data_IF_415924239230
#
_entry.id   IF_415924239230
#
_cell.length_a   1.000
_cell.length_b   1.000
_cell.length_c   1.000
_cell.angle_alpha   90.00
_cell.angle_beta   90.00
_cell.angle_gamma   90.00
#
_symmetry.space_group_name_H-M   'P 1'
#
loop_
_entity.id
_entity.type
_entity.pdbx_description
1 polymer ?
#
# COMPACT_ATOMS: atom_id res chain seq x y z
N UNK A 1 13.39 50.10 -11.64
CA UNK A 1 13.32 49.65 -10.32
C UNK A 1 12.45 48.45 -10.35
N UNK A 2 13.08 47.03 -10.36
CA UNK A 2 11.96 45.78 -11.07
C UNK A 2 10.88 45.38 -9.38
N UNK A 3 9.49 45.75 -9.93
CA UNK A 3 8.60 45.24 -8.98
C UNK A 3 7.76 43.83 -9.59
N UNK A 4 8.35 42.66 -9.27
CA UNK A 4 8.42 41.20 -8.80
C UNK A 4 6.58 41.13 -8.31
N UNK A 5 5.63 40.89 -9.44
CA UNK A 5 4.42 40.07 -8.63
C UNK A 5 4.42 39.04 -8.01
N UNK A 6 4.50 38.48 -7.03
CA UNK A 6 4.12 37.38 -5.72
C UNK A 6 2.75 36.80 -6.74
N UNK A 7 3.39 35.39 -6.59
CA UNK A 7 2.20 34.72 -7.24
C UNK A 7 1.90 33.82 -6.11
N UNK A 8 0.73 33.81 -5.76
CA UNK A 8 -0.15 33.10 -4.29
C UNK A 8 -0.04 31.83 -4.84
N UNK A 9 0.48 30.55 -4.73
CA UNK A 9 0.33 29.20 -4.63
C UNK A 9 -1.59 29.01 -4.16
N UNK A 10 -1.77 28.20 -5.04
CA UNK A 10 -3.49 27.71 -4.44
C UNK A 10 -3.42 26.94 -3.91
N UNK A 11 -3.88 27.02 -2.28
CA UNK A 11 -3.66 26.24 -1.18
C UNK A 11 -5.17 25.14 -1.91
N UNK A 12 -4.56 23.99 -2.44
CA UNK A 12 -6.25 23.07 -3.12
C UNK A 12 -6.66 22.56 -1.76
N UNK A 13 -7.31 23.11 -1.18
CA UNK A 13 -8.09 23.18 0.11
C UNK A 13 -8.35 21.40 -0.25
N UNK A 14 -7.82 20.72 1.02
CA UNK A 14 -8.52 19.24 1.19
C UNK A 14 -9.59 19.10 1.34
N UNK A 15 -10.65 18.65 0.31
CA UNK A 15 -12.06 18.40 0.57
C UNK A 15 -12.08 16.71 1.34
N UNK A 16 -12.73 16.78 2.41
CA UNK A 16 -12.57 15.97 2.92
C UNK A 16 -14.18 15.15 2.12
N UNK A 17 -14.06 14.10 1.64
CA UNK A 17 -15.18 13.36 0.54
C UNK A 17 -16.28 12.88 2.14
N UNK A 18 -17.49 13.08 1.70
CA UNK A 18 -18.27 12.29 2.92
C UNK A 18 -17.91 10.86 2.19
N UNK A 19 -18.16 10.03 3.14
CA UNK A 19 -18.20 8.36 3.01
C UNK A 19 -19.37 8.19 2.17
N UNK A 20 -19.32 6.99 1.47
CA UNK A 20 -19.96 6.41 0.92
C UNK A 20 -21.28 5.60 1.86
N UNK A 21 -22.32 5.67 1.55
CA UNK A 21 -23.28 5.21 2.66
C UNK A 21 -23.16 3.36 1.94
N UNK A 22 -22.94 2.68 1.29
CA UNK A 22 -22.64 1.86 0.42
C UNK A 22 -21.56 1.91 -0.60
N UNK A 23 -20.84 0.50 -0.32
CA UNK A 23 -19.61 0.67 -0.86
C UNK A 23 -20.10 -0.41 -2.25
N UNK A 24 -19.83 -0.75 -3.43
CA UNK A 24 -19.96 -1.60 -4.22
C UNK A 24 -18.60 -2.29 -4.44
N UNK A 25 -18.71 -3.28 -4.85
CA UNK A 25 -17.75 -4.18 -4.93
C UNK A 25 -16.03 -3.73 -5.85
N UNK A 26 -16.58 -3.02 -7.02
CA UNK A 26 -15.65 -2.31 -7.46
C UNK A 26 -14.95 -1.22 -6.87
N UNK A 27 -15.53 -0.50 -5.59
CA UNK A 27 -14.62 0.41 -4.95
C UNK A 27 -14.19 -0.16 -3.79
N UNK A 28 -14.83 -1.51 -3.44
CA UNK A 28 -13.95 -1.93 -2.11
C UNK A 28 -12.33 -2.70 -2.63
N UNK A 29 -12.77 -3.23 -4.08
CA UNK A 29 -11.17 -4.15 -4.86
C UNK A 29 -10.26 -2.66 -5.29
N UNK A 30 -10.65 -1.77 -5.24
CA UNK A 30 -9.90 -0.55 -5.52
C UNK A 30 -9.11 0.17 -4.40
N UNK A 31 -10.11 0.13 -3.08
CA UNK A 31 -8.94 0.47 -1.63
C UNK A 31 -8.31 -1.20 -1.06
N UNK A 32 -8.57 -2.26 -1.88
CA UNK A 32 -8.00 -3.73 -1.38
C UNK A 32 -6.95 -3.36 -2.45
N UNK A 33 -6.66 -2.92 -3.73
CA UNK A 33 -5.81 -2.94 -4.88
C UNK A 33 -4.92 -1.84 -4.32
N UNK A 34 -5.21 -0.46 -3.68
CA UNK A 34 -4.27 0.36 -2.50
C UNK A 34 -3.50 -0.10 -2.03
N UNK A 35 -4.25 -0.35 -0.96
CA UNK A 35 -3.69 -1.34 0.22
C UNK A 35 -2.46 -2.32 0.32
N UNK A 36 -3.15 -3.50 -0.84
CA UNK A 36 -1.82 -4.63 -1.34
C UNK A 36 -0.41 -3.99 -1.69
N UNK A 37 -0.53 -2.86 -2.80
CA UNK A 37 0.72 -1.98 -3.17
C UNK A 37 1.19 -1.54 -2.21
N UNK A 38 0.79 -0.70 -1.01
CA UNK A 38 1.03 -0.46 -0.37
C UNK A 38 2.19 -1.45 0.75
N UNK A 39 1.48 -2.51 1.08
CA UNK A 39 2.37 -3.32 1.74
C UNK A 39 3.25 -4.07 1.23
N UNK A 40 3.35 -4.21 -0.32
CA UNK A 40 4.34 -4.54 -0.85
C UNK A 40 5.55 -3.51 -1.19
N UNK A 41 5.23 -2.11 -0.98
CA UNK A 41 5.93 -1.55 -0.82
C UNK A 41 7.20 -1.17 0.34
N UNK A 42 6.46 -1.48 1.52
CA UNK A 42 6.86 -1.61 2.73
C UNK A 42 7.70 -2.62 2.65
N UNK A 43 7.53 -4.10 2.62
CA UNK A 43 8.09 -4.79 1.96
C UNK A 43 9.29 -4.58 1.78
N UNK A 44 9.51 -4.27 0.48
CA UNK A 44 10.69 -3.59 -0.49
C UNK A 44 11.38 -2.93 0.13
N UNK A 45 10.81 -2.28 1.73
CA UNK A 45 11.13 -1.03 2.42
C UNK A 45 11.19 0.77 1.85
N UNK A 46 10.30 0.39 0.84
CA UNK A 46 10.01 1.72 -0.07
C UNK A 46 8.82 2.43 0.85
N UNK A 47 8.79 2.87 1.59
CA UNK A 47 7.99 3.48 2.50
C UNK A 47 7.61 5.43 2.08
N UNK A 48 8.66 5.78 1.50
CA UNK A 48 8.47 7.32 1.42
C UNK A 48 7.53 7.83 0.47
N UNK A 49 7.33 7.31 -0.57
CA UNK A 49 5.97 7.72 -1.22
C UNK A 49 4.39 7.14 -0.71
N UNK A 50 4.69 6.66 0.37
CA UNK A 50 3.32 5.91 1.22
C UNK A 50 2.41 7.14 2.21
N UNK A 51 1.76 7.89 2.03
CA UNK A 51 0.33 8.43 2.70
C UNK A 51 -0.11 7.85 3.80
N UNK A 52 0.33 7.90 4.88
CA UNK A 52 0.03 6.99 5.78
C UNK A 52 -1.17 7.27 6.88
N UNK A 53 -1.75 8.58 6.38
CA UNK A 53 -3.24 8.85 7.05
C UNK A 53 -3.96 7.67 5.85
N UNK A 54 -4.00 8.28 4.28
CA UNK A 54 -4.89 7.93 3.35
C UNK A 54 -4.94 6.26 3.28
N UNK A 55 -3.81 5.87 3.72
CA UNK A 55 -3.60 3.80 4.05
C UNK A 55 -4.82 3.74 5.44
N UNK A 56 -4.16 4.55 6.33
CA UNK A 56 -5.37 3.73 7.70
C UNK A 56 -7.19 4.76 7.31
N UNK A 57 -7.60 5.62 6.37
CA UNK A 57 -8.61 5.92 6.29
C UNK A 57 -8.99 4.88 5.39
N UNK A 58 -8.37 4.42 4.25
CA UNK A 58 -9.09 3.44 3.14
C UNK A 58 -9.26 1.80 4.18
N UNK A 59 -8.86 1.60 4.95
CA UNK A 59 -8.65 0.13 5.60
C UNK A 59 -9.14 0.46 6.95
N UNK A 60 -9.52 1.46 7.37
CA UNK A 60 -10.75 1.67 8.36
C UNK A 60 -11.73 1.79 7.54
N UNK A 61 -11.72 2.23 6.48
CA UNK A 61 -13.40 2.13 5.33
C UNK A 61 -14.13 0.67 5.27
N UNK A 62 -12.90 0.11 5.03
CA UNK A 62 -13.05 -1.32 4.56
C UNK A 62 -13.46 -2.16 6.04
N UNK A 63 -12.98 -1.78 7.03
CA UNK A 63 -13.37 -2.46 8.37
C UNK A 63 -15.10 -1.69 8.73
N UNK A 64 -15.38 -0.63 8.48
CA UNK A 64 -16.41 -0.01 8.63
C UNK A 64 -17.77 -0.33 7.98
N UNK A 65 -17.45 -1.05 6.78
CA UNK A 65 -18.55 -1.16 6.13
C UNK A 65 -18.25 -2.84 5.85
N UNK A 66 -18.01 -3.65 6.41
CA UNK A 66 -17.70 -5.20 7.01
C UNK A 66 -17.17 -5.88 5.84
N UNK A 67 -16.35 -5.25 5.26
CA UNK A 67 -15.21 -5.89 4.63
C UNK A 67 -13.74 -6.33 4.76
N UNK A 68 -14.03 -6.03 6.46
CA UNK A 68 -13.28 -6.94 6.96
C UNK A 68 -11.92 -8.15 6.93
N UNK A 69 -13.17 -9.18 6.69
CA UNK A 69 -12.54 -10.61 6.01
C UNK A 69 -11.52 -10.33 5.43
N UNK A 70 -11.77 -9.87 3.79
CA UNK A 70 -11.36 -9.91 2.72
C UNK A 70 -9.97 -8.93 2.82
N UNK A 71 -10.09 -7.98 4.01
CA UNK A 71 -8.91 -7.37 4.27
C UNK A 71 -7.30 -8.16 5.03
N UNK A 72 -8.33 -9.23 5.89
CA UNK A 72 -7.81 -9.88 7.03
C UNK A 72 -6.95 -10.83 5.91
N UNK A 73 -7.68 -11.70 5.18
CA UNK A 73 -7.64 -12.73 3.88
C UNK A 73 -6.15 -11.90 3.26
N UNK A 74 -6.50 -11.27 2.31
CA UNK A 74 -5.85 -10.32 1.66
C UNK A 74 -4.11 -10.00 2.17
N UNK A 75 -4.66 -9.82 3.52
CA UNK A 75 -3.28 -9.55 4.04
C UNK A 75 -1.96 -10.47 4.31
N UNK A 76 -2.76 -11.85 5.01
CA UNK A 76 -2.53 -13.18 4.71
C UNK A 76 -1.33 -13.55 4.19
N UNK A 77 -2.41 -13.27 2.46
CA UNK A 77 -1.86 -13.87 1.60
C UNK A 77 -0.66 -13.45 1.06
N UNK A 78 -0.59 -11.76 0.89
CA UNK A 78 0.18 -11.47 0.62
C UNK A 78 1.95 -10.86 1.56
N UNK A 79 1.25 -11.26 2.80
CA UNK A 79 2.60 -11.86 3.95
C UNK A 79 3.09 -13.13 3.47
N UNK A 80 2.52 -14.11 3.10
CA UNK A 80 2.85 -15.43 2.98
C UNK A 80 3.72 -15.57 1.72
N UNK A 81 3.06 -14.46 0.60
CA UNK A 81 3.56 -14.62 -0.47
C UNK A 81 5.16 -14.21 -0.53
N UNK A 82 5.10 -12.92 0.33
CA UNK A 82 6.67 -12.44 0.39
C UNK A 82 7.69 -13.12 0.87
N UNK A 83 6.89 -14.02 2.59
CA UNK A 83 7.96 -14.91 3.00
C UNK A 83 8.19 -16.14 2.26
N UNK A 84 7.62 -17.01 1.90
CA UNK A 84 8.06 -17.96 0.52
C UNK A 84 8.96 -17.47 -0.55
N UNK A 85 8.62 -16.21 -1.02
CA UNK A 85 9.31 -15.83 -2.21
C UNK A 85 11.00 -15.61 -1.27
N UNK A 86 10.61 -14.67 -0.60
CA UNK A 86 12.00 -14.41 0.01
C UNK A 86 12.66 -16.10 0.58
N UNK A 87 12.14 -16.32 1.73
CA UNK A 87 13.07 -17.98 1.81
C UNK A 87 13.69 -18.42 0.43
N UNK A 88 12.77 -18.82 -0.48
CA UNK A 88 13.26 -19.70 -1.39
C UNK A 88 14.15 -18.74 -2.31
N UNK A 89 14.33 -17.43 -2.05
CA UNK A 89 15.78 -16.62 -2.98
C UNK A 89 16.76 -17.21 -2.13
N UNK A 90 16.51 -17.15 -0.73
CA UNK A 90 17.82 -17.23 0.02
C UNK A 90 18.35 -18.86 -0.08
N UNK A 91 17.25 -19.96 0.01
CA UNK A 91 17.71 -21.20 -0.55
C UNK A 91 18.35 -21.62 -2.14
N UNK A 92 18.30 -20.86 -2.80
CA UNK A 92 18.38 -20.65 -4.30
C UNK A 92 20.12 -20.00 -4.06
N UNK A 93 20.00 -18.91 -3.44
CA UNK A 93 21.39 -18.15 -2.98
C UNK A 93 22.35 -19.11 -2.31
N UNK A 94 21.55 -19.54 -1.31
CA UNK A 94 22.79 -20.80 -0.52
C UNK A 94 23.54 -22.21 -1.18
N UNK A 95 22.44 -22.94 -1.68
CA UNK A 95 23.01 -23.93 -2.85
C UNK A 95 23.82 -23.18 -4.15
N UNK A 96 23.51 -22.00 -4.84
CA UNK A 96 24.64 -21.63 -5.83
C UNK A 96 26.20 -21.05 -5.31
N UNK A 97 25.71 -20.55 -3.91
CA UNK A 97 27.31 -20.65 -3.35
C UNK A 97 27.96 -21.94 -3.29
N UNK A 98 27.24 -22.99 -2.56
CA UNK A 98 28.19 -23.87 -2.49
C UNK A 98 28.70 -24.68 -3.73
N UNK A 99 27.88 -25.12 -4.82
CA UNK A 99 28.27 -25.05 -6.05
C UNK A 99 29.46 -24.49 -6.58
N UNK A 100 29.83 -23.13 -6.21
CA UNK A 100 31.06 -21.97 -6.46
C UNK A 100 32.11 -23.05 -5.68
N UNK A 101 32.27 -23.15 -4.62
CA UNK A 101 33.20 -23.49 -3.75
C UNK A 101 33.79 -25.27 -3.48
N UNK A 102 33.31 -25.70 -4.38
CA UNK A 102 34.15 -27.14 -4.77
C UNK A 102 34.41 -27.29 -5.81
#
# INVERSE_FOLDING_TARGET
MSGGLRTHKRDTKMRIRAFPMTMDEKYVNSIWTLLRNAIQEIQKKNNSGLSFEELYRNAYTMVLHKHGEKLYTGLREVVTEHLINKVGLITNSVLDTQFFSS
#
